data_IF_175102629851
#
_entry.id   IF_175102629851
#
_cell.length_a   1.000
_cell.length_b   1.000
_cell.length_c   1.000
_cell.angle_alpha   90.00
_cell.angle_beta   90.00
_cell.angle_gamma   90.00
#
_symmetry.space_group_name_H-M   'P 1'
#
loop_
_entity.id
_entity.type
_entity.pdbx_description
1 polymer ?
#
# COMPACT_ATOMS: atom_id res chain seq x y z
N UNK A 1 -43.60 -17.75 -5.29
CA UNK A 1 -42.77 -17.72 -3.94
C UNK A 1 -41.42 -18.10 -4.33
N UNK A 2 -40.59 -17.80 -4.66
CA UNK A 2 -39.51 -18.23 -4.95
C UNK A 2 -38.71 -18.13 -3.52
N UNK A 3 -38.34 -19.38 -2.77
CA UNK A 3 -37.54 -19.42 -2.05
C UNK A 3 -36.18 -19.06 -2.37
N UNK A 4 -35.38 -17.69 -2.52
CA UNK A 4 -33.87 -17.26 -2.63
C UNK A 4 -33.50 -17.91 -1.75
N UNK A 5 -32.67 -19.02 -1.66
CA UNK A 5 -32.17 -19.61 -1.38
C UNK A 5 -30.93 -18.78 -0.83
N UNK A 6 -30.38 -18.23 0.70
CA UNK A 6 -29.31 -17.19 0.63
C UNK A 6 -27.92 -18.19 -0.14
N UNK A 7 -26.82 -17.45 -0.64
CA UNK A 7 -25.55 -17.96 -1.59
C UNK A 7 -24.68 -18.63 -0.57
N UNK A 8 -24.02 -19.31 -1.10
CA UNK A 8 -23.16 -20.17 0.22
C UNK A 8 -22.16 -19.96 -0.35
N UNK A 9 -20.81 -19.63 0.50
CA UNK A 9 -19.79 -20.19 -0.03
C UNK A 9 -19.53 -21.21 -1.07
N UNK A 10 -18.28 -21.16 -1.95
CA UNK A 10 -18.53 -22.26 -3.22
C UNK A 10 -16.88 -22.84 -2.40
N UNK A 11 -16.26 -22.52 -1.06
CA UNK A 11 -15.11 -22.88 -0.70
C UNK A 11 -15.39 -23.98 0.45
N UNK A 12 -16.16 -23.27 1.54
CA UNK A 12 -16.38 -23.88 2.79
C UNK A 12 -18.06 -24.21 2.82
N UNK A 13 -18.64 -23.87 1.82
CA UNK A 13 -20.50 -24.15 2.25
C UNK A 13 -20.87 -23.41 3.41
N UNK A 14 -20.34 -22.55 3.95
CA UNK A 14 -21.13 -22.04 4.71
C UNK A 14 -21.72 -20.42 4.38
N UNK A 15 -23.14 -19.90 5.06
CA UNK A 15 -23.17 -18.77 4.78
C UNK A 15 -22.06 -18.05 4.73
N UNK A 16 -22.25 -16.72 3.64
CA UNK A 16 -21.62 -16.17 3.29
C UNK A 16 -21.39 -14.47 4.60
N UNK A 17 -21.14 -14.57 5.44
CA UNK A 17 -21.17 -13.96 6.75
C UNK A 17 -20.23 -13.98 7.67
N UNK A 18 -19.78 -12.89 8.52
CA UNK A 18 -18.57 -13.15 9.35
C UNK A 18 -19.40 -13.01 10.63
N UNK A 19 -19.15 -13.96 11.79
CA UNK A 19 -19.92 -13.74 12.72
C UNK A 19 -18.86 -13.11 13.87
N UNK A 20 -19.29 -11.83 14.75
CA UNK A 20 -18.68 -11.31 15.65
C UNK A 20 -18.57 -11.51 17.00
N UNK A 21 -17.84 -11.56 17.52
CA UNK A 21 -17.57 -12.34 19.28
C UNK A 21 -17.68 -10.92 19.59
N UNK A 22 -18.54 -10.63 20.39
CA UNK A 22 -18.53 -9.37 21.76
C UNK A 22 -16.97 -9.50 22.91
N UNK A 23 -16.86 -8.19 22.31
CA UNK A 23 -14.92 -8.31 22.88
C UNK A 23 -14.79 -8.22 24.40
N UNK A 24 -16.44 -8.22 25.26
CA UNK A 24 -16.19 -8.28 26.93
C UNK A 24 -17.33 -9.40 27.49
N UNK A 25 -17.00 -10.30 28.76
CA UNK A 25 -17.78 -11.17 29.01
C UNK A 25 -18.99 -10.54 30.00
N UNK A 26 -18.66 -8.70 29.98
CA UNK A 26 -19.05 -8.19 30.78
C UNK A 26 -20.67 -7.86 30.09
N UNK A 27 -20.73 -7.57 28.99
CA UNK A 27 -21.95 -7.08 27.73
C UNK A 27 -22.92 -8.26 27.83
N UNK A 28 -24.17 -7.77 28.58
CA UNK A 28 -25.58 -8.90 28.51
C UNK A 28 -26.06 -8.82 26.92
N UNK A 29 -26.08 -10.00 26.32
CA UNK A 29 -26.52 -9.85 25.05
C UNK A 29 -27.58 -9.75 24.81
N UNK A 30 -27.52 -8.29 24.02
CA UNK A 30 -28.75 -7.66 24.23
C UNK A 30 -29.21 -8.33 22.67
N UNK A 31 -30.55 -8.85 22.87
CA UNK A 31 -31.49 -9.77 22.03
C UNK A 31 -32.17 -8.91 20.89
N UNK A 32 -30.84 -8.53 19.99
CA UNK A 32 -30.92 -7.97 18.73
C UNK A 32 -30.13 -9.18 17.53
N UNK A 33 -31.34 -10.03 16.90
CA UNK A 33 -30.56 -10.99 15.70
C UNK A 33 -29.58 -10.34 15.08
N UNK A 34 -28.51 -11.32 14.93
CA UNK A 34 -27.15 -10.60 13.80
C UNK A 34 -26.79 -9.72 14.10
N UNK A 35 -25.48 -10.33 14.67
CA UNK A 35 -23.90 -9.71 15.14
C UNK A 35 -23.40 -10.37 13.95
N UNK A 36 -23.32 -10.13 12.81
CA UNK A 36 -23.45 -10.93 11.44
C UNK A 36 -23.11 -9.75 10.93
N UNK A 37 -21.84 -9.82 9.96
CA UNK A 37 -21.60 -8.75 8.85
C UNK A 37 -21.71 -9.27 7.42
N UNK A 38 -21.97 -8.77 6.32
CA UNK A 38 -22.05 -9.93 5.03
C UNK A 38 -20.39 -9.77 4.85
N UNK A 39 -20.25 -11.10 4.19
CA UNK A 39 -18.88 -11.07 3.44
C UNK A 39 -18.96 -11.88 2.04
N UNK A 40 -19.35 -11.59 0.81
CA UNK A 40 -19.99 -12.04 -0.22
C UNK A 40 -18.82 -11.47 -1.49
N UNK A 41 -17.86 -12.13 -2.18
CA UNK A 41 -17.30 -11.96 -3.11
C UNK A 41 -18.02 -12.80 -4.47
N UNK A 42 -19.15 -11.96 -4.96
CA UNK A 42 -19.56 -12.55 -5.65
C UNK A 42 -18.59 -12.54 -7.37
N UNK A 43 -18.17 -13.28 -7.84
CA UNK A 43 -16.86 -13.92 -8.93
C UNK A 43 -17.98 -13.41 -10.62
N UNK A 44 -17.51 -13.09 -11.51
CA UNK A 44 -18.26 -12.97 -13.04
C UNK A 44 -18.22 -15.00 -13.20
N UNK A 45 -18.47 -15.79 -13.06
CA UNK A 45 -18.67 -16.74 -13.08
C UNK A 45 -20.33 -17.43 -12.44
N UNK A 46 -20.01 -16.42 -11.25
CA UNK A 46 -21.49 -16.69 -10.64
C UNK A 46 -21.04 -17.26 -9.05
N UNK A 47 -20.00 -17.68 -9.21
CA UNK A 47 -19.22 -18.37 -7.66
C UNK A 47 -19.59 -17.24 -6.72
N UNK A 48 -19.53 -17.64 -5.40
CA UNK A 48 -19.82 -17.04 -4.03
C UNK A 48 -18.39 -16.96 -3.13
N UNK A 49 -18.03 -16.43 -2.96
CA UNK A 49 -16.59 -16.64 -1.74
C UNK A 49 -16.97 -16.20 -0.46
N UNK A 50 -16.64 -16.26 0.66
CA UNK A 50 -15.64 -15.12 1.79
C UNK A 50 -14.56 -14.57 1.10
N UNK A 51 -14.56 -13.76 1.49
CA UNK A 51 -12.51 -12.89 1.10
C UNK A 51 -11.82 -13.74 1.27
N UNK A 52 -11.52 -14.51 2.49
CA UNK A 52 -10.52 -15.45 3.03
C UNK A 52 -10.25 -16.64 2.08
N UNK A 53 -11.56 -16.82 1.99
CA UNK A 53 -11.89 -18.28 1.20
C UNK A 53 -10.95 -18.31 -0.36
N UNK A 54 -11.48 -17.35 -0.79
CA UNK A 54 -10.89 -16.46 -2.55
C UNK A 54 -9.93 -16.53 -1.83
N UNK A 55 -9.11 -15.74 -1.41
CA UNK A 55 -7.33 -15.47 -1.02
C UNK A 55 -6.84 -17.08 -0.82
N UNK A 56 -6.75 -17.90 0.11
CA UNK A 56 -6.18 -19.08 0.41
C UNK A 56 -6.40 -19.81 -0.82
N UNK A 57 -7.65 -20.04 -1.86
CA UNK A 57 -7.51 -20.99 -2.86
C UNK A 57 -7.22 -20.15 -4.24
N UNK A 58 -6.92 -18.88 -4.24
CA UNK A 58 -6.02 -18.32 -5.65
C UNK A 58 -5.07 -18.27 -6.04
N UNK A 59 -4.99 -19.02 -7.19
CA UNK A 59 -3.23 -19.35 -7.95
C UNK A 59 -3.25 -18.18 -8.89
N UNK A 60 -3.92 -17.81 -9.82
CA UNK A 60 -4.01 -16.92 -11.38
C UNK A 60 -5.27 -16.45 -11.98
N UNK A 61 -5.71 -16.67 -12.72
CA UNK A 61 -6.66 -15.74 -12.74
C UNK A 61 -8.34 -16.69 -13.31
N UNK A 62 -8.60 -18.41 -12.55
CA UNK A 62 -9.24 -18.80 -12.75
C UNK A 62 -10.24 -19.04 -11.36
N UNK A 63 -11.57 -19.07 -11.43
CA UNK A 63 -12.57 -19.15 -10.45
C UNK A 63 -11.65 -20.72 -9.98
N UNK A 64 -12.03 -20.97 -8.61
CA UNK A 64 -11.61 -22.17 -7.64
C UNK A 64 -12.19 -22.95 -7.37
N UNK A 65 -13.50 -22.53 -8.06
CA UNK A 65 -14.40 -23.61 -7.77
C UNK A 65 -15.02 -24.42 -9.24
N UNK A 66 -14.59 -23.41 -10.49
CA UNK A 66 -15.27 -24.36 -11.65
C UNK A 66 -14.33 -23.97 -12.64
N UNK A 67 -12.87 -23.62 -12.18
CA UNK A 67 -11.91 -23.15 -12.90
C UNK A 67 -12.25 -22.54 -14.31
N UNK A 68 -13.47 -22.11 -14.67
CA UNK A 68 -13.44 -20.37 -15.41
C UNK A 68 -12.62 -19.41 -15.55
N UNK A 69 -11.78 -18.80 -16.61
CA UNK A 69 -11.21 -17.67 -16.53
C UNK A 69 -12.26 -16.21 -15.84
N UNK A 70 -11.86 -15.53 -15.07
CA UNK A 70 -12.54 -15.03 -14.38
C UNK A 70 -12.27 -13.39 -14.55
N UNK A 71 -10.92 -13.31 -15.71
CA UNK A 71 -10.31 -11.92 -15.85
C UNK A 71 -11.07 -11.40 -17.02
N UNK A 72 -10.81 -10.35 -16.91
CA UNK A 72 -11.46 -9.08 -18.03
C UNK A 72 -10.12 -8.34 -18.50
N UNK A 73 -10.31 -8.13 -19.94
CA UNK A 73 -9.11 -7.50 -20.56
C UNK A 73 -9.16 -6.00 -20.17
N UNK A 74 -8.63 -5.61 -19.81
CA UNK A 74 -8.27 -4.37 -19.86
C UNK A 74 -8.73 -3.24 -20.61
N UNK A 75 -9.55 -2.17 -20.45
CA UNK A 75 -9.83 -1.22 -21.31
C UNK A 75 -8.76 -0.76 -21.66
N UNK A 76 -9.18 -0.35 -23.33
CA UNK A 76 -8.42 -0.06 -24.38
C UNK A 76 -7.39 1.56 -23.78
N UNK A 77 -6.33 1.73 -23.14
CA UNK A 77 -5.61 2.35 -22.96
C UNK A 77 -5.14 3.02 -24.22
N UNK A 78 -5.10 4.62 -23.93
CA UNK A 78 -4.71 5.45 -25.16
C UNK A 78 -3.34 5.66 -24.45
N UNK A 79 -2.60 5.24 -25.05
CA UNK A 79 -0.97 5.34 -25.04
C UNK A 79 -0.28 5.21 -24.21
N UNK A 80 -0.27 4.05 -23.50
CA UNK A 80 0.60 3.22 -22.83
C UNK A 80 1.47 2.12 -23.40
N UNK A 81 3.12 1.74 -23.98
CA UNK A 81 3.28 0.76 -24.03
C UNK A 81 3.57 0.05 -24.09
N UNK A 82 3.30 -0.45 -22.11
CA UNK A 82 3.31 -1.46 -21.32
C UNK A 82 2.32 -2.57 -21.32
N UNK A 83 1.78 -4.05 -21.06
CA UNK A 83 1.24 -5.05 -21.76
C UNK A 83 0.11 -4.50 -20.17
N UNK A 84 -1.04 -3.80 -20.63
CA UNK A 84 -2.16 -3.43 -19.40
C UNK A 84 -2.45 -5.26 -18.85
N UNK A 85 -2.63 -4.90 -16.92
CA UNK A 85 -2.25 -6.12 -16.50
C UNK A 85 -4.53 -6.19 -16.45
N UNK A 86 -4.52 -7.99 -16.50
CA UNK A 86 -5.85 -8.15 -16.44
C UNK A 86 -6.90 -7.61 -15.60
N UNK A 87 -7.99 -7.37 -15.56
CA UNK A 87 -8.69 -7.04 -14.17
C UNK A 87 -9.45 -7.59 -14.18
N UNK A 88 -10.12 -8.28 -12.79
CA UNK A 88 -10.95 -9.29 -12.19
C UNK A 88 -11.85 -8.32 -11.50
N UNK A 89 -12.80 -8.08 -12.27
CA UNK A 89 -14.06 -7.45 -11.39
C UNK A 89 -15.55 -8.32 -10.87
N UNK A 90 -15.21 -7.72 -9.88
CA UNK A 90 -16.61 -8.32 -8.67
C UNK A 90 -17.43 -7.84 -8.03
N UNK A 91 -18.51 -8.33 -7.64
CA UNK A 91 -19.77 -7.52 -6.71
C UNK A 91 -19.28 -7.87 -5.29
N UNK A 92 -18.61 -7.30 -4.91
CA UNK A 92 -18.44 -7.41 -3.29
C UNK A 92 -19.42 -6.60 -2.46
N UNK A 93 -19.46 -7.78 -1.15
CA UNK A 93 -21.05 -7.19 -0.27
C UNK A 93 -20.17 -7.42 1.26
N UNK A 94 -19.63 -6.21 1.78
CA UNK A 94 -18.95 -6.24 3.15
C UNK A 94 -19.50 -5.19 4.26
N UNK A 95 -18.66 -5.44 5.08
CA UNK A 95 -19.05 -3.72 6.03
C UNK A 95 -19.21 -2.45 5.47
N UNK A 96 -18.34 -1.93 4.29
CA UNK A 96 -18.55 -1.38 3.59
C UNK A 96 -19.73 -1.17 2.93
N UNK A 97 -20.74 -2.19 2.43
CA UNK A 97 -21.86 -2.05 1.77
C UNK A 97 -21.45 -2.80 0.28
N UNK A 98 -22.47 -2.53 -0.94
CA UNK A 98 -22.28 -3.06 -2.38
C UNK A 98 -21.63 -2.50 -2.83
N UNK A 99 -20.16 -2.92 -3.45
CA UNK A 99 -20.09 -1.92 -4.20
C UNK A 99 -19.55 -3.44 -5.66
N UNK A 100 -19.60 -2.57 -6.45
CA UNK A 100 -20.06 -3.16 -7.90
C UNK A 100 -19.34 -2.80 -8.95
N UNK A 101 -18.59 -4.16 -9.98
CA UNK A 101 -16.89 -3.94 -10.96
C UNK A 101 -16.04 -3.57 -9.93
N UNK A 102 -15.74 -4.47 -8.69
CA UNK A 102 -14.55 -4.06 -7.93
C UNK A 102 -13.46 -4.47 -8.83
N UNK A 103 -12.37 -3.85 -9.23
CA UNK A 103 -11.26 -4.60 -9.58
C UNK A 103 -10.45 -5.35 -8.16
N UNK A 104 -10.41 -6.08 -8.21
CA UNK A 104 -9.36 -7.35 -7.18
C UNK A 104 -8.44 -7.81 -7.25
N UNK A 105 -8.15 -7.62 -8.76
CA UNK A 105 -6.97 -8.09 -9.27
C UNK A 105 -5.67 -7.36 -8.63
N UNK A 106 -5.56 -6.54 -8.29
CA UNK A 106 -4.52 -5.16 -8.17
C UNK A 106 -4.25 -5.93 -6.09
N UNK A 107 -5.15 -6.10 -5.64
CA UNK A 107 -5.50 -6.85 -4.20
C UNK A 107 -4.91 -8.57 -4.21
N UNK A 108 -5.47 -9.23 -5.18
CA UNK A 108 -4.86 -10.49 -5.23
C UNK A 108 -3.74 -10.43 -5.84
N UNK A 109 -2.69 -10.09 -6.08
CA UNK A 109 -1.55 -9.97 -6.74
C UNK A 109 -1.19 -9.49 -5.68
N UNK A 110 -1.33 -8.14 -4.95
CA UNK A 110 -0.66 -8.06 -4.06
C UNK A 110 -0.23 -9.00 -2.34
N UNK A 111 -1.70 -10.17 -2.35
CA UNK A 111 -1.81 -10.66 -1.13
C UNK A 111 -0.76 -11.96 -1.66
N UNK A 112 -0.74 -12.22 -3.01
CA UNK A 112 0.56 -13.80 -3.10
C UNK A 112 1.33 -13.04 -3.31
N UNK A 113 1.78 -11.86 -3.84
CA UNK A 113 3.27 -11.27 -3.32
C UNK A 113 3.71 -11.52 -1.74
N UNK A 114 2.75 -11.09 -0.68
CA UNK A 114 2.98 -11.29 0.61
C UNK A 114 3.21 -12.35 1.15
N UNK A 115 2.19 -12.92 0.97
CA UNK A 115 2.38 -14.83 1.39
C UNK A 115 3.54 -15.42 0.76
N UNK A 116 4.21 -15.03 -0.88
CA UNK A 116 5.48 -15.82 -1.55
C UNK A 116 6.58 -14.68 -0.36
N UNK A 117 6.52 -13.46 -0.04
CA UNK A 117 7.42 -12.60 0.25
C UNK A 117 7.01 -12.08 2.16
N UNK A 118 7.08 -12.41 3.01
CA UNK A 118 6.29 -12.03 4.36
C UNK A 118 7.24 -10.73 5.04
N UNK A 119 8.24 -10.58 4.63
CA UNK A 119 8.89 -10.07 4.90
C UNK A 119 8.80 -8.39 4.03
N UNK A 120 8.11 -8.33 3.24
CA UNK A 120 7.54 -7.16 2.53
C UNK A 120 6.63 -6.74 3.27
N UNK A 121 5.86 -7.17 4.20
CA UNK A 121 4.42 -6.74 5.08
C UNK A 121 5.17 -4.97 5.47
N UNK A 122 5.94 -5.44 6.15
CA UNK A 122 6.48 -3.90 6.70
C UNK A 122 7.42 -2.84 5.57
N UNK A 123 7.64 -3.35 4.72
CA UNK A 123 8.07 -2.41 3.77
C UNK A 123 6.96 -1.84 2.89
N UNK A 124 5.72 -2.78 2.29
CA UNK A 124 4.71 -2.26 2.02
C UNK A 124 3.71 -1.19 2.78
N UNK A 125 3.44 -1.47 4.09
CA UNK A 125 2.72 -0.58 5.55
C UNK A 125 3.69 0.57 5.28
N UNK A 126 5.31 0.94 5.51
CA UNK A 126 5.90 1.59 5.38
C UNK A 126 5.86 2.81 3.96
N UNK A 127 5.10 1.97 2.93
CA UNK A 127 4.86 2.81 1.94
C UNK A 127 3.43 3.70 1.85
N UNK A 128 2.82 2.92 2.58
CA UNK A 128 1.56 3.28 2.76
C UNK A 128 0.91 4.72 3.62
N UNK A 129 2.03 4.36 4.94
CA UNK A 129 2.16 5.51 5.48
C UNK A 129 2.72 6.61 4.92
N UNK A 130 3.77 6.76 4.07
CA UNK A 130 4.36 7.76 3.01
C UNK A 130 3.07 8.12 2.19
N UNK A 131 2.52 7.09 1.56
CA UNK A 131 0.83 7.83 0.78
C UNK A 131 0.00 8.77 1.66
N UNK A 132 0.04 8.06 2.67
CA UNK A 132 -1.08 8.88 3.58
C UNK A 132 -0.43 10.19 4.66
N UNK A 133 0.77 10.35 4.57
CA UNK A 133 1.49 11.77 5.14
C UNK A 133 1.68 11.31 6.94
N UNK A 134 1.29 9.85 7.09
CA UNK A 134 1.46 9.89 8.80
C UNK A 134 2.57 9.38 8.35
N UNK A 135 3.53 10.22 9.61
CA UNK A 135 5.23 10.73 10.04
C UNK A 135 4.79 9.89 11.75
N UNK A 136 3.72 9.10 12.26
CA UNK A 136 4.09 8.80 13.45
C UNK A 136 3.73 7.54 13.31
N UNK A 137 2.77 6.69 12.18
CA UNK A 137 3.32 5.20 11.98
C UNK A 137 4.28 4.76 10.93
N UNK A 138 4.85 5.93 10.36
CA UNK A 138 6.44 5.28 9.89
C UNK A 138 7.46 5.45 11.29
N UNK A 139 7.38 6.80 12.22
CA UNK A 139 8.25 6.46 13.21
C UNK A 139 7.98 5.09 14.16
N UNK A 140 7.02 4.63 14.16
CA UNK A 140 6.52 3.64 15.20
C UNK A 140 6.72 2.47 14.38
N UNK A 141 6.40 2.42 13.15
CA UNK A 141 7.34 1.36 12.30
C UNK A 141 9.07 1.15 12.42
N UNK A 142 10.01 2.01 12.47
CA UNK A 142 10.92 1.73 12.05
C UNK A 142 11.37 1.28 13.80
N UNK A 143 10.93 2.14 14.65
CA UNK A 143 11.22 1.81 16.19
C UNK A 143 10.88 0.45 16.57
N UNK A 144 10.01 -0.38 16.02
CA UNK A 144 9.51 -1.44 16.59
C UNK A 144 10.28 -2.76 16.87
N UNK A 145 10.37 -3.46 17.51
CA UNK A 145 11.40 -4.49 18.28
C UNK A 145 11.57 -5.03 16.63
N UNK A 146 12.77 -5.77 16.03
CA UNK A 146 12.91 -6.34 14.92
C UNK A 146 12.67 -7.56 15.40
N UNK A 147 11.68 -8.37 15.00
CA UNK A 147 11.64 -9.55 14.20
C UNK A 147 12.57 -10.49 13.82
N UNK A 148 12.39 -12.28 13.84
CA UNK A 148 13.43 -13.36 12.38
C UNK A 148 12.91 -12.61 11.48
N UNK A 149 13.32 -12.64 10.40
CA UNK A 149 13.03 -12.18 9.14
C UNK A 149 12.72 -10.35 8.47
N UNK A 150 12.98 -10.14 9.76
CA UNK A 150 12.22 -8.64 8.91
C UNK A 150 13.27 -7.85 8.67
N UNK A 151 13.22 -6.79 7.15
CA UNK A 151 13.80 -5.66 7.07
C UNK A 151 14.36 -4.64 7.85
N UNK A 152 15.53 -4.36 8.27
CA UNK A 152 16.23 -3.76 9.09
C UNK A 152 15.71 -1.72 8.85
N UNK A 153 15.72 -1.10 9.67
CA UNK A 153 15.24 0.20 9.13
C UNK A 153 15.77 1.12 8.02
N UNK A 154 16.69 0.96 8.08
CA UNK A 154 17.87 1.07 6.71
C UNK A 154 17.10 0.86 5.57
N UNK A 155 16.98 -1.06 5.53
CA UNK A 155 15.94 -1.66 4.12
C UNK A 155 14.54 -0.87 4.08
N UNK A 156 14.09 -0.64 5.08
CA UNK A 156 12.64 -0.34 4.80
C UNK A 156 12.74 1.29 3.80
N UNK A 157 13.34 1.86 4.93
CA UNK A 157 13.40 3.39 4.45
C UNK A 157 14.06 3.37 2.96
N UNK A 158 14.24 2.78 1.99
CA UNK A 158 14.75 2.14 1.05
C UNK A 158 13.93 1.31 0.38
N UNK A 159 12.80 1.05 0.78
CA UNK A 159 12.07 -0.04 0.31
C UNK A 159 11.26 0.88 -1.05
N UNK A 160 10.97 0.02 -2.31
CA UNK A 160 10.35 -0.08 -3.58
C UNK A 160 9.02 -0.71 -3.42
N UNK A 161 7.98 0.43 -4.09
CA UNK A 161 6.79 -0.26 -4.14
C UNK A 161 6.61 -1.24 -5.91
N UNK A 162 6.31 -2.47 -5.79
CA UNK A 162 6.33 -3.43 -7.01
C UNK A 162 5.39 -2.80 -7.84
N UNK A 163 3.96 -2.15 -7.16
CA UNK A 163 3.29 -2.53 -7.76
C UNK A 163 2.17 -0.78 -7.89
N UNK A 164 3.75 0.11 -8.02
CA UNK A 164 2.66 1.57 -8.16
C UNK A 164 3.34 1.71 -9.81
N UNK A 165 2.65 2.75 -10.13
CA UNK A 165 2.51 3.18 -11.21
C UNK A 165 3.26 4.52 -11.53
N UNK A 166 4.85 4.35 -12.32
CA UNK A 166 5.37 3.47 -12.03
C UNK A 166 5.43 2.49 -11.21
N UNK A 167 6.51 1.29 -11.48
CA UNK A 167 6.90 0.70 -10.13
C UNK A 167 8.41 1.58 -10.07
N UNK A 168 8.69 0.85 -8.99
CA UNK A 168 10.10 1.08 -7.98
C UNK A 168 9.60 2.40 -7.03
N UNK A 169 8.73 2.91 -7.28
CA UNK A 169 8.54 4.10 -6.13
C UNK A 169 9.19 4.04 -5.13
N UNK A 170 10.31 4.82 -4.44
CA UNK A 170 10.35 4.72 -2.76
C UNK A 170 9.35 5.72 -2.25
N UNK A 171 9.47 5.38 -0.64
CA UNK A 171 8.64 6.61 0.06
C UNK A 171 8.85 7.46 -0.08
N UNK A 172 9.94 8.27 -0.66
CA UNK A 172 10.17 9.42 -1.10
C UNK A 172 9.97 9.88 -2.04
N UNK A 173 9.17 8.92 -3.20
CA UNK A 173 8.86 9.51 -4.60
C UNK A 173 7.34 9.74 -4.21
N UNK A 174 6.71 8.69 -3.67
CA UNK A 174 5.29 8.62 -2.72
C UNK A 174 5.40 10.13 -1.85
N UNK A 175 5.80 10.46 -0.86
CA UNK A 175 5.35 11.28 -0.21
C UNK A 175 5.69 12.69 -1.30
N UNK A 176 6.73 12.52 -2.70
CA UNK A 176 6.43 13.88 -3.36
C UNK A 176 5.27 13.91 -4.04
N UNK A 177 5.27 12.75 -4.80
CA UNK A 177 3.93 12.79 -5.57
C UNK A 177 2.44 13.00 -5.00
N UNK A 178 2.57 12.91 -3.58
CA UNK A 178 1.52 12.96 -2.78
C UNK A 178 1.33 14.34 -1.84
N UNK A 179 3.15 15.25 -2.11
CA UNK A 179 2.68 16.31 -1.75
C UNK A 179 3.26 16.79 0.27
N UNK A 180 3.14 15.55 0.74
CA UNK A 180 3.26 15.57 2.57
C UNK A 180 4.73 15.73 2.44
N UNK A 181 4.97 17.18 2.39
CA UNK A 181 6.40 17.86 2.77
C UNK A 181 7.22 17.28 4.26
N UNK A 182 6.28 17.22 5.33
CA UNK A 182 6.49 16.85 6.60
C UNK A 182 7.44 15.26 6.49
N UNK A 183 6.73 14.46 5.72
CA UNK A 183 6.80 13.06 5.70
C UNK A 183 8.64 13.20 4.53
N UNK A 184 8.37 13.56 3.21
CA UNK A 184 9.63 14.26 2.62
C UNK A 184 10.32 14.56 3.49
N UNK A 185 10.73 15.46 4.05
CA UNK A 185 11.85 15.79 4.99
C UNK A 185 12.41 14.37 5.91
N UNK A 186 11.51 14.33 6.96
CA UNK A 186 11.20 12.96 7.45
C UNK A 186 12.53 12.09 6.83
N UNK A 187 12.22 11.42 5.55
CA UNK A 187 13.01 10.68 4.83
C UNK A 187 14.22 10.98 4.62
N UNK A 188 14.25 12.03 3.87
CA UNK A 188 15.70 12.71 3.52
C UNK A 188 16.89 13.08 4.66
N UNK A 189 15.94 13.35 6.12
CA UNK A 189 16.33 13.55 6.98
C UNK A 189 16.86 11.50 7.84
N UNK A 190 16.26 11.09 7.32
CA UNK A 190 16.44 9.20 7.98
C UNK A 190 17.74 8.83 7.04
N UNK A 191 17.05 9.08 5.54
CA UNK A 191 17.78 7.86 4.64
C UNK A 191 18.96 8.75 3.31
N UNK A 192 19.25 10.17 3.38
CA UNK A 192 19.86 10.70 2.32
C UNK A 192 21.29 11.16 3.47
N UNK A 193 22.22 11.65 2.46
CA UNK A 193 23.62 12.00 3.25
C UNK A 193 23.81 13.33 2.80
N UNK A 194 22.22 13.69 2.58
CA UNK A 194 22.97 15.23 3.37
C UNK A 194 23.38 15.82 5.02
N UNK A 195 24.06 16.69 4.70
CA UNK A 195 24.66 17.29 6.42
C UNK A 195 23.70 17.43 7.22
N UNK A 196 23.09 16.86 8.61
CA UNK A 196 22.24 17.68 9.32
C UNK A 196 22.36 19.14 9.41
N UNK A 197 23.23 19.93 9.34
CA UNK A 197 22.91 21.07 10.04
C UNK A 197 22.58 21.97 8.54
N UNK A 198 22.45 21.28 7.36
CA UNK A 198 21.83 21.85 5.79
C UNK A 198 19.96 21.97 6.40
N UNK A 199 19.48 21.37 7.26
CA UNK A 199 18.66 20.57 7.56
C UNK A 199 17.87 21.82 8.23
N UNK A 200 16.10 22.44 8.20
CA UNK A 200 15.68 23.55 8.79
C UNK A 200 15.52 22.44 10.12
N UNK A 201 16.00 23.67 11.54
CA UNK A 201 16.24 23.46 13.11
C UNK A 201 14.86 22.65 13.41
N UNK A 202 13.86 23.24 12.66
CA UNK A 202 12.29 22.13 12.85
C UNK A 202 12.51 21.03 12.78
N UNK A 203 12.80 20.62 11.45
CA UNK A 203 12.47 19.19 10.80
C UNK A 203 13.41 18.61 11.92
N UNK A 204 14.57 18.87 12.71
CA UNK A 204 15.51 17.93 13.51
C UNK A 204 15.15 18.00 14.62
N UNK A 205 14.32 18.96 15.30
CA UNK A 205 13.18 19.19 16.91
C UNK A 205 12.67 18.51 16.90
N UNK A 206 11.09 18.03 15.46
CA UNK A 206 10.33 17.21 15.01
C UNK A 206 10.47 15.23 15.41
N UNK A 207 11.71 15.23 14.68
CA UNK A 207 12.47 14.31 14.36
C UNK A 207 12.79 13.11 16.21
N UNK A 208 13.50 14.66 16.77
CA UNK A 208 14.12 14.11 18.19
C UNK A 208 13.01 14.06 19.42
N UNK A 209 11.72 14.71 18.74
CA UNK A 209 10.69 14.65 19.72
C UNK A 209 9.71 13.27 19.70
N UNK A 210 9.87 13.26 18.12
CA UNK A 210 9.32 11.41 18.22
C UNK A 210 10.25 10.17 18.47
N UNK A 211 11.43 10.75 18.99
CA UNK A 211 12.48 10.03 19.32
C UNK A 211 13.20 9.08 18.28
N UNK A 212 13.35 9.57 17.04
CA UNK A 212 13.85 9.16 15.71
C UNK A 212 15.21 9.97 15.38
N UNK A 213 15.96 9.07 15.14
CA UNK A 213 17.57 10.10 14.47
C UNK A 213 18.26 9.13 13.71
N UNK A 214 19.01 9.82 12.45
CA UNK A 214 19.74 9.27 11.88
C UNK A 214 20.78 8.35 11.97
N UNK A 215 20.33 6.98 11.48
CA UNK A 215 21.34 5.78 11.70
C UNK A 215 23.11 6.04 10.45
N UNK A 216 23.77 5.49 10.77
CA UNK A 216 25.13 5.43 9.67
C UNK A 216 24.56 5.44 8.41
N UNK A 217 24.94 6.41 7.16
CA UNK A 217 24.47 6.33 6.15
C UNK A 217 25.36 5.68 5.21
N UNK A 218 26.60 5.49 5.62
CA UNK A 218 27.97 5.04 4.68
C UNK A 218 27.82 3.84 4.32
N UNK A 219 27.82 3.74 2.70
CA UNK A 219 27.63 2.62 1.96
C UNK A 219 26.88 1.90 1.74
N UNK A 220 25.59 3.40 1.86
CA UNK A 220 24.29 2.78 1.45
C UNK A 220 23.53 3.74 0.34
N UNK A 221 22.97 3.15 -0.50
CA UNK A 221 21.97 4.01 -1.33
C UNK A 221 21.74 5.33 -0.82
N UNK A 222 22.28 6.97 -1.33
CA UNK A 222 21.15 7.62 -0.93
C UNK A 222 19.88 8.08 -1.74
N UNK A 223 18.55 7.93 -0.49
CA UNK A 223 17.24 7.88 -0.87
C UNK A 223 17.39 8.87 -2.29
N UNK A 224 17.92 10.37 -2.44
CA UNK A 224 17.56 11.33 -3.44
C UNK A 224 17.94 10.53 -4.56
N UNK A 225 19.14 10.09 -4.65
CA UNK A 225 19.67 8.94 -5.87
C UNK A 225 19.14 8.28 -6.70
N UNK A 226 18.10 7.58 -5.94
CA UNK A 226 17.16 6.42 -6.42
C UNK A 226 15.87 6.76 -7.55
N UNK A 227 16.02 5.87 -8.27
CA UNK A 227 15.21 6.39 -9.82
C UNK A 227 13.66 5.25 -9.92
N UNK A 228 12.72 5.30 -9.73
CA UNK A 228 11.64 4.36 -10.51
C UNK A 228 11.96 3.85 -12.02
N UNK A 229 10.81 3.05 -12.16
CA UNK A 229 10.74 2.15 -13.29
C UNK A 229 11.31 3.16 -14.68
N UNK A 230 10.00 4.35 -14.52
CA UNK A 230 10.05 5.46 -14.88
C UNK A 230 11.23 5.99 -15.60
N UNK A 231 12.18 5.87 -14.85
CA UNK A 231 13.74 6.37 -14.95
C UNK A 231 13.44 8.13 -14.23
N UNK A 232 12.42 8.48 -13.39
CA UNK A 232 12.65 9.26 -12.41
C UNK A 232 12.71 9.49 -10.70
N UNK A 233 13.81 10.51 -10.52
CA UNK A 233 13.51 10.79 -9.23
C UNK A 233 12.47 11.58 -8.47
N UNK A 234 12.35 11.16 -7.32
CA UNK A 234 11.96 12.30 -6.36
C UNK A 234 11.60 13.55 -6.69
N UNK A 235 13.06 14.06 -7.26
CA UNK A 235 13.35 16.28 -7.85
C UNK A 235 12.69 15.88 -8.94
N UNK A 236 12.66 14.89 -9.89
CA UNK A 236 11.82 14.91 -11.21
C UNK A 236 10.49 14.99 -10.96
N UNK A 237 10.12 14.41 -9.77
CA UNK A 237 8.18 13.95 -9.76
C UNK A 237 8.63 16.00 -9.28
N UNK A 238 8.61 16.40 -8.26
CA UNK A 238 8.56 17.63 -7.79
C UNK A 238 8.74 18.46 -8.66
N UNK A 239 9.72 18.48 -9.45
CA UNK A 239 9.50 19.39 -10.65
C UNK A 239 8.67 19.59 -11.26
N UNK A 240 8.10 18.22 -11.86
CA UNK A 240 7.15 18.06 -12.36
C UNK A 240 5.62 19.03 -11.84
N UNK A 241 5.58 18.78 -10.18
CA UNK A 241 4.04 18.84 -9.72
C UNK A 241 4.38 20.73 -9.53
N UNK A 242 5.77 21.06 -9.33
CA UNK A 242 6.16 22.40 -9.32
C UNK A 242 5.23 23.58 -11.35
N UNK A 243 5.69 22.64 -11.96
CA UNK A 243 5.51 22.75 -13.37
C UNK A 243 3.79 23.09 -13.34
N UNK A 244 3.19 22.03 -12.46
CA UNK A 244 1.71 22.60 -12.97
C UNK A 244 1.04 23.41 -11.90
N UNK A 245 1.72 24.17 -11.00
CA UNK A 245 1.02 25.52 -10.40
C UNK A 245 2.28 25.71 -9.17
N UNK A 246 2.12 26.52 -8.74
CA UNK A 246 2.55 26.82 -7.34
C UNK A 246 1.90 26.14 -5.76
N UNK A 247 3.06 25.14 -5.29
CA UNK A 247 2.52 23.80 -5.16
C UNK A 247 3.59 23.80 -3.98
N UNK A 248 3.48 22.60 -2.77
CA UNK A 248 4.01 22.55 -1.60
C UNK A 248 5.86 22.50 -2.03
N UNK A 249 6.13 22.00 -2.88
CA UNK A 249 7.67 22.12 -3.92
C UNK A 249 8.17 22.90 -4.35
N UNK A 250 7.18 23.87 -4.20
CA UNK A 250 8.18 25.61 -5.20
C UNK A 250 9.15 26.06 -4.18
N UNK A 251 10.06 26.43 -5.14
CA UNK A 251 11.64 25.91 -4.72
C UNK A 251 12.45 25.12 -3.77
N UNK A 252 11.81 24.00 -3.93
CA UNK A 252 12.90 22.68 -3.85
C UNK A 252 13.84 21.91 -4.69
N UNK A 253 12.88 22.33 -5.79
CA UNK A 253 13.61 21.94 -7.49
C UNK A 253 15.59 22.47 -7.28
N UNK A 254 16.51 21.72 -7.45
CA UNK A 254 17.55 22.58 -7.52
C UNK A 254 18.52 22.72 -6.24
N UNK A 255 17.60 22.19 -4.99
CA UNK A 255 18.22 22.26 -3.56
C UNK A 255 18.85 21.07 -2.85
N UNK A 256 19.82 21.10 -2.34
CA UNK A 256 20.67 19.98 -2.42
C UNK A 256 19.97 18.97 -1.53
N UNK A 257 18.77 19.19 -0.67
CA UNK A 257 18.37 18.30 -0.36
C UNK A 257 17.92 17.45 -0.57
N UNK A 258 17.15 17.99 -2.05
CA UNK A 258 16.18 16.67 -3.14
C UNK A 258 17.45 16.31 -4.20
N UNK A 259 18.47 17.69 -4.64
CA UNK A 259 19.06 17.47 -5.86
C UNK A 259 20.02 16.20 -5.39
N UNK A 260 20.66 15.33 -6.31
CA UNK A 260 22.45 14.90 -5.91
C UNK A 260 23.34 15.99 -6.43
N UNK A 261 24.32 16.04 -6.09
CA UNK A 261 25.01 16.84 -6.75
C UNK A 261 25.70 16.82 -8.08
N UNK A 262 25.96 17.22 -9.02
CA UNK A 262 25.84 17.01 -10.33
C UNK A 262 27.73 16.09 -10.32
N UNK A 263 28.34 14.84 -10.42
CA UNK A 263 29.51 14.70 -10.31
C UNK A 263 30.02 14.62 -12.05
#
# INVERSE_FOLDING_TARGET
MSSSSEPLCAQCSLPLVLTLTPDSEDEEPTSSDNNTLPDDVHLPCGHHFHWSCLLEAYETTSCPACHTDISTPPPPSSSSSSPADPQILVTLHNEGGLQQNLDIFPLLREEAYLSAFPEQRKCLAFLEFCAEGDQHAIVTLLQAPPEEGDPSPAQILRSTHPFSHPPGQTGLHIAVSNGHREVAFLLLLLASEVPELEFPALVYQEAAAMGIMREEQAGLPDIRGMIDEGGRSAEDIAKLMEARGPGVWHGWAGKHWLSMPQR
#
